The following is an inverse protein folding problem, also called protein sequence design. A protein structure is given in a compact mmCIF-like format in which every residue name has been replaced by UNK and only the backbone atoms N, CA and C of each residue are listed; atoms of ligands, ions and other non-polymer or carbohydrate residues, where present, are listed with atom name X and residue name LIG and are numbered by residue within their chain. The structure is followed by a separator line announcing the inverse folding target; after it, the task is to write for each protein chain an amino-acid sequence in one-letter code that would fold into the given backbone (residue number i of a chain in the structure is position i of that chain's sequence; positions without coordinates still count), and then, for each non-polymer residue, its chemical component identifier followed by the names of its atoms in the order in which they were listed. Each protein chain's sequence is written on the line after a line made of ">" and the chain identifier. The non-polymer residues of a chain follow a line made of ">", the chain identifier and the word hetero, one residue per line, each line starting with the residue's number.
data_IF_937918884316
#
_entry.id   IF_937918884316
#
_cell.length_a   1.000
_cell.length_b   1.000
_cell.length_c   1.000
_cell.angle_alpha   90.00
_cell.angle_beta   90.00
_cell.angle_gamma   90.00
#
_symmetry.space_group_name_H-M   'P 1'
#
loop_
_entity.id
_entity.type
_entity.pdbx_description
1 polymer ?
#
# COMPACT_ATOMS: atom_id res chain seq x y z
N UNK A 1 -4.70 -1.51 16.15
CA UNK A 1 -5.33 -0.16 16.64
C UNK A 1 -5.06 0.76 18.04
N UNK A 2 -4.96 1.52 17.40
CA UNK A 2 -4.77 2.50 18.64
C UNK A 2 -5.78 2.92 19.38
N UNK A 3 -5.99 3.38 20.64
CA UNK A 3 -7.35 4.23 21.47
C UNK A 3 -8.53 4.34 20.97
N UNK A 4 -8.64 2.61 20.49
CA UNK A 4 -10.23 2.54 19.91
C UNK A 4 -10.49 3.00 18.27
N UNK A 5 -9.71 3.75 17.81
CA UNK A 5 -9.32 3.75 16.63
C UNK A 5 -8.74 2.85 15.01
N UNK A 6 -8.83 2.79 14.17
CA UNK A 6 -8.30 2.08 12.97
C UNK A 6 -7.08 2.38 12.63
N UNK A 7 -5.96 2.07 12.69
CA UNK A 7 -5.22 2.28 11.95
C UNK A 7 -4.59 1.57 10.46
N UNK A 8 -4.94 2.27 9.35
CA UNK A 8 -4.33 1.78 8.26
C UNK A 8 -2.84 2.84 7.62
N UNK A 9 -2.12 1.91 7.02
CA UNK A 9 -1.03 2.35 6.22
C UNK A 9 -0.87 2.04 4.42
N UNK A 10 -0.90 3.31 4.06
CA UNK A 10 -1.31 3.19 2.76
C UNK A 10 0.39 3.34 1.75
N UNK A 11 0.18 2.30 1.45
CA UNK A 11 2.22 2.44 0.25
C UNK A 11 2.15 2.64 -0.94
N UNK A 12 2.42 3.81 -1.00
CA UNK A 12 2.40 4.14 -2.59
C UNK A 12 3.72 3.77 -3.23
N UNK A 13 3.21 2.83 -4.57
CA UNK A 13 4.64 2.58 -5.13
C UNK A 13 4.44 2.30 -6.23
N UNK A 14 5.80 2.54 -6.83
CA UNK A 14 6.12 2.20 -8.18
C UNK A 14 7.47 1.91 -8.65
N UNK A 15 7.91 1.08 -9.48
CA UNK A 15 9.18 -0.07 -9.62
C UNK A 15 9.75 -0.37 -8.16
N UNK A 16 8.92 -0.40 -7.44
CA UNK A 16 9.38 -0.71 -6.05
C UNK A 16 9.83 -2.31 -5.19
N UNK A 17 9.84 -3.16 -6.42
CA UNK A 17 9.80 -4.48 -5.90
C UNK A 17 11.42 -5.09 -5.43
N UNK A 18 12.34 -4.19 -5.52
CA UNK A 18 13.84 -4.24 -4.89
C UNK A 18 13.88 -3.82 -3.35
N UNK A 19 12.78 -2.84 -3.07
CA UNK A 19 12.42 -1.97 -1.99
C UNK A 19 10.90 -2.57 -0.74
N UNK A 20 10.52 -2.75 -1.07
CA UNK A 20 9.23 -3.34 -0.83
C UNK A 20 9.06 -4.35 0.47
N UNK A 21 9.94 -5.27 0.32
CA UNK A 21 10.12 -6.27 1.37
C UNK A 21 10.95 -5.49 2.67
N UNK A 22 11.91 -4.63 2.67
CA UNK A 22 12.51 -3.85 3.96
C UNK A 22 11.11 -2.74 4.04
N UNK A 23 10.59 -2.51 3.43
CA UNK A 23 9.57 -1.05 3.45
C UNK A 23 8.54 -2.07 4.56
N UNK A 24 8.11 -3.13 3.99
CA UNK A 24 6.97 -3.67 4.56
C UNK A 24 7.59 -4.08 5.79
N UNK A 25 8.80 -4.47 6.35
CA UNK A 25 9.13 -5.25 7.45
C UNK A 25 9.25 -4.20 8.77
N UNK A 26 9.24 -2.98 8.07
CA UNK A 26 9.36 -2.22 9.40
C UNK A 26 7.98 -1.64 9.90
N UNK A 27 6.88 -1.90 9.07
CA UNK A 27 5.47 -1.15 9.62
C UNK A 27 5.24 -2.16 11.23
N UNK A 28 4.52 -1.78 12.01
CA UNK A 28 4.87 -2.49 13.49
C UNK A 28 3.10 -2.74 12.91
N UNK A 29 3.27 -4.44 12.95
CA UNK A 29 2.12 -4.85 12.39
C UNK A 29 1.10 -5.33 13.79
N UNK A 30 1.30 -4.98 14.79
CA UNK A 30 0.76 -5.22 16.01
C UNK A 30 -0.18 -4.07 16.34
N UNK A 31 0.28 -3.01 15.80
CA UNK A 31 -0.48 -1.61 15.83
C UNK A 31 -1.07 -0.87 14.73
N UNK A 32 -1.14 -1.88 13.61
CA UNK A 32 -1.64 -1.92 12.53
C UNK A 32 -2.75 -2.87 11.60
N UNK A 33 -4.24 -1.88 11.96
CA UNK A 33 -5.58 -2.77 11.59
C UNK A 33 -5.05 -3.24 9.96
N UNK A 34 -4.73 -1.82 8.86
CA UNK A 34 -4.66 -2.60 7.72
C UNK A 34 -3.72 -1.95 6.66
N UNK A 35 -2.76 -2.80 5.75
CA UNK A 35 -2.25 -1.98 5.09
C UNK A 35 -2.82 -2.27 3.85
N UNK A 36 -2.67 -1.16 2.75
CA UNK A 36 -2.92 -0.85 1.38
C UNK A 36 -1.81 -0.47 0.04
N UNK A 37 -1.65 -0.96 -0.56
CA UNK A 37 -0.91 -1.15 -1.21
C UNK A 37 -1.01 -0.73 -2.64
N UNK A 38 -1.03 0.93 -2.99
CA UNK A 38 -1.12 1.04 -4.43
C UNK A 38 -0.21 1.37 -5.45
N UNK A 39 -0.13 0.53 -6.81
CA UNK A 39 0.96 0.60 -7.22
C UNK A 39 0.47 1.02 -8.52
N UNK A 40 1.10 2.37 -9.00
CA UNK A 40 1.15 2.98 -10.16
C UNK A 40 1.65 2.24 -11.57
N UNK A 41 1.07 1.43 -11.84
CA UNK A 41 1.54 0.79 -13.31
C UNK A 41 3.14 0.46 -13.23
N UNK A 42 3.50 -0.60 -12.48
CA UNK A 42 4.72 -0.81 -12.13
C UNK A 42 5.01 -1.43 -13.45
N UNK A 43 6.45 -1.33 -13.93
CA UNK A 43 6.97 -2.28 -15.05
C UNK A 43 8.08 -3.45 -14.63
N UNK A 44 8.03 -3.73 -13.15
CA UNK A 44 8.73 -4.96 -12.72
C UNK A 44 7.84 -5.74 -12.06
N UNK A 45 8.27 -6.39 -10.76
CA UNK A 45 7.43 -7.32 -10.44
C UNK A 45 6.80 -6.91 -8.50
N UNK A 46 6.95 -5.35 -8.59
CA UNK A 46 5.81 -4.86 -7.28
C UNK A 46 5.01 -5.57 -7.03
N UNK A 47 3.83 -5.90 -7.66
CA UNK A 47 2.53 -6.31 -7.30
C UNK A 47 2.87 -7.90 -7.01
N UNK A 48 3.99 -8.85 -7.68
CA UNK A 48 4.02 -9.97 -7.63
C UNK A 48 4.80 -9.79 -5.81
N UNK A 49 5.64 -9.37 -5.69
CA UNK A 49 6.38 -9.06 -4.23
C UNK A 49 5.28 -8.64 -3.11
N UNK A 50 4.10 -7.49 -3.29
CA UNK A 50 3.51 -7.44 -2.61
C UNK A 50 2.48 -8.78 -2.05
N UNK A 51 2.23 -9.53 -3.07
CA UNK A 51 1.11 -10.60 -2.96
C UNK A 51 1.86 -11.64 -1.73
N UNK A 52 3.02 -12.03 -2.35
CA UNK A 52 4.39 -13.08 -1.97
C UNK A 52 4.52 -12.31 -0.32
N UNK A 53 4.25 -10.86 0.21
CA UNK A 53 4.53 -10.92 1.11
C UNK A 53 3.16 -10.80 2.03
N UNK A 54 1.87 -10.61 1.64
CA UNK A 54 1.03 -11.13 2.13
C UNK A 54 -0.17 -10.04 2.25
N UNK A 55 -0.04 -8.89 1.77
CA UNK A 55 -0.45 -7.52 1.47
C UNK A 55 -2.02 -7.92 1.07
N UNK A 56 -3.20 -8.19 2.01
CA UNK A 56 -4.05 -8.32 1.06
C UNK A 56 -4.99 -7.10 0.49
N UNK A 57 -4.72 -5.87 0.43
CA UNK A 57 -4.88 -4.89 0.04
C UNK A 57 -4.33 -4.28 -1.11
N UNK A 58 -4.09 -4.75 -2.28
CA UNK A 58 -3.43 -4.47 -3.71
C UNK A 58 -4.24 -3.43 -4.53
N UNK A 59 -3.88 -1.87 -4.58
CA UNK A 59 -4.44 -1.59 -5.57
C UNK A 59 -3.45 -1.03 -7.14
N UNK A 60 -3.39 -1.79 -8.55
CA UNK A 60 -2.99 -1.32 -9.53
C UNK A 60 -3.72 -0.29 -10.46
N UNK A 61 -2.90 0.61 -10.64
CA UNK A 61 -3.42 1.64 -11.83
C UNK A 61 -3.35 1.25 -12.88
N UNK A 62 -4.50 0.72 -13.99
CA UNK A 62 -4.25 0.59 -15.36
C UNK A 62 -3.20 1.64 -15.96
N UNK A 63 -2.85 2.84 -15.63
CA UNK A 63 -2.09 3.50 -16.45
C UNK A 63 -1.35 4.30 -15.40
N UNK A 64 0.11 4.77 -15.31
CA UNK A 64 0.63 5.52 -14.35
C UNK A 64 0.09 6.78 -14.23
N UNK A 65 -0.40 7.72 -13.30
CA UNK A 65 -0.96 8.40 -12.92
C UNK A 65 0.09 9.41 -12.06
N UNK A 66 1.24 9.18 -11.93
CA UNK A 66 2.27 9.94 -11.16
C UNK A 66 1.93 9.82 -9.57
N UNK A 67 2.85 10.52 -8.73
CA UNK A 67 3.14 10.67 -7.33
C UNK A 67 1.68 11.37 -6.75
N UNK A 68 1.16 12.15 -7.50
CA UNK A 68 0.05 12.82 -6.74
C UNK A 68 -0.92 12.16 -6.77
N UNK A 69 -1.41 11.25 -8.44
CA UNK A 69 -2.53 10.45 -8.40
C UNK A 69 -2.36 9.40 -7.56
N UNK A 70 -1.07 8.75 -7.36
CA UNK A 70 -1.49 7.39 -6.61
C UNK A 70 -1.33 7.81 -5.00
N UNK A 71 -0.90 9.07 -4.18
CA UNK A 71 -0.98 9.39 -2.66
C UNK A 71 -3.04 9.63 -3.19
N UNK A 72 -3.24 10.43 -4.05
CA UNK A 72 -5.18 10.37 -3.66
C UNK A 72 -5.71 9.28 -3.66
N UNK A 73 -5.51 8.13 -4.75
CA UNK A 73 -5.66 6.68 -4.48
C UNK A 73 -5.72 6.07 -3.39
N UNK A 74 -4.31 6.23 -2.50
CA UNK A 74 -4.32 5.80 -1.46
C UNK A 74 -5.18 6.58 -0.30
N UNK A 75 -5.02 7.80 -0.09
CA UNK A 75 -6.36 8.27 1.02
C UNK A 75 -7.71 7.78 0.26
N UNK A 76 -8.41 7.81 -0.82
CA UNK A 76 -9.44 7.47 -0.77
C UNK A 76 -9.75 6.24 -0.63
N UNK A 77 -8.61 4.99 -0.98
CA UNK A 77 -8.98 3.84 -0.25
C UNK A 77 -9.18 3.65 1.87
N UNK A 78 -7.87 4.40 1.85
CA UNK A 78 -7.96 4.34 3.13
C UNK A 78 -9.15 4.99 4.45
N UNK A 79 -10.00 5.67 3.41
CA UNK A 79 -11.05 6.80 4.09
C UNK A 79 -12.27 5.59 3.56
N UNK A 80 -12.30 4.99 2.51
CA UNK A 80 -13.20 3.74 2.75
C UNK A 80 -13.33 2.44 3.49
N UNK A 81 -12.18 2.22 4.26
CA UNK A 81 -11.28 0.97 5.18
C UNK A 81 -12.13 1.86 6.47
N UNK A 82 -12.59 3.17 6.56
CA UNK A 82 -12.32 3.43 7.87
C UNK A 82 -11.95 4.24 8.78
N UNK A 83 -10.65 4.26 8.37
CA UNK A 83 -9.23 5.06 8.77
C UNK A 83 -9.46 6.51 8.86
#
# INVERSE_FOLDING_TARGET
>A
MIANKKVTVVLPAYNAAQTLEKTYKEIPLEIVDDVILVDDHSTDETSIVAERLGIKHTIVHGVNRGYGGNQKTCYDEALKTGA
#
